data_IF_055850579767
#
_entry.id   IF_055850579767
#
_cell.length_a   1.000
_cell.length_b   1.000
_cell.length_c   1.000
_cell.angle_alpha   90.00
_cell.angle_beta   90.00
_cell.angle_gamma   90.00
#
_symmetry.space_group_name_H-M   'P 1'
#
loop_
_entity.id
_entity.type
_entity.pdbx_description
1 polymer ?
#
# COMPACT_ATOMS: atom_id res chain seq x y z
N UNK A 1 -7.64 -65.43 30.28
CA UNK A 1 -6.65 -64.93 29.21
C UNK A 1 -7.15 -65.24 27.94
N UNK A 2 -7.82 -64.25 27.65
CA UNK A 2 -8.44 -63.54 26.32
C UNK A 2 -8.75 -62.28 26.00
N UNK A 3 -7.19 -61.67 25.53
CA UNK A 3 -7.24 -60.39 24.84
C UNK A 3 -8.36 -60.68 23.37
N UNK A 4 -9.37 -59.78 23.58
CA UNK A 4 -10.29 -59.96 22.84
C UNK A 4 -10.06 -57.95 22.12
N UNK A 5 -8.93 -58.14 20.92
CA UNK A 5 -8.97 -57.10 20.66
C UNK A 5 -10.23 -56.16 20.16
N UNK A 6 -10.38 -55.35 20.64
CA UNK A 6 -11.87 -53.91 20.56
C UNK A 6 -11.24 -53.80 18.32
N UNK A 7 -11.42 -54.39 17.92
CA UNK A 7 -11.62 -53.91 16.26
C UNK A 7 -12.65 -53.04 16.03
N UNK A 8 -11.85 -51.62 15.97
CA UNK A 8 -12.26 -50.22 15.89
C UNK A 8 -13.59 -50.45 14.56
N UNK A 9 -14.37 -49.49 14.50
CA UNK A 9 -15.38 -49.76 13.38
C UNK A 9 -14.80 -48.71 12.44
N UNK A 10 -14.77 -49.67 11.28
CA UNK A 10 -14.21 -48.96 9.79
C UNK A 10 -14.83 -47.54 9.67
N UNK A 11 -15.89 -47.02 10.00
CA UNK A 11 -16.47 -45.83 9.85
C UNK A 11 -15.96 -44.99 10.39
N UNK A 12 -15.70 -45.55 11.70
CA UNK A 12 -14.87 -44.58 13.03
C UNK A 12 -13.74 -44.43 12.92
N UNK A 13 -12.94 -45.39 12.21
CA UNK A 13 -11.48 -45.30 11.66
C UNK A 13 -11.63 -44.14 10.37
N UNK A 14 -12.41 -44.00 9.33
CA UNK A 14 -12.66 -43.38 8.32
C UNK A 14 -12.54 -41.77 8.69
N UNK A 15 -13.71 -42.08 9.27
CA UNK A 15 -13.91 -40.52 10.04
C UNK A 15 -12.91 -40.08 11.03
N UNK A 16 -11.71 -40.71 11.60
CA UNK A 16 -10.92 -39.90 12.24
C UNK A 16 -9.51 -39.80 11.40
N UNK A 17 -9.35 -40.53 10.30
CA UNK A 17 -8.42 -40.39 8.92
C UNK A 17 -8.69 -39.01 8.49
N UNK A 18 -10.25 -38.85 8.28
CA UNK A 18 -11.33 -37.39 7.30
C UNK A 18 -10.85 -36.11 8.26
N UNK A 19 -11.03 -36.12 9.39
CA UNK A 19 -10.38 -35.38 10.53
C UNK A 19 -8.99 -34.49 10.48
N UNK A 20 -7.88 -35.82 10.48
CA UNK A 20 -6.48 -35.44 11.10
C UNK A 20 -6.39 -35.05 9.35
N UNK A 21 -7.16 -35.27 8.05
CA UNK A 21 -6.57 -34.75 6.57
C UNK A 21 -6.94 -33.30 6.62
N UNK A 22 -8.50 -32.83 7.34
CA UNK A 22 -8.90 -31.84 7.31
C UNK A 22 -7.89 -30.97 7.74
N UNK A 23 -7.64 -31.23 9.17
CA UNK A 23 -6.43 -30.46 10.42
C UNK A 23 -5.32 -30.43 9.57
N UNK A 24 -4.54 -31.27 8.99
CA UNK A 24 -3.96 -31.36 8.08
C UNK A 24 -3.59 -29.82 7.05
N UNK A 25 -4.52 -30.34 6.23
CA UNK A 25 -4.86 -29.39 4.98
C UNK A 25 -5.28 -27.84 5.63
N UNK A 26 -5.76 -27.50 6.71
CA UNK A 26 -5.93 -26.52 7.44
C UNK A 26 -4.45 -25.69 7.87
N UNK A 27 -3.75 -27.05 8.69
CA UNK A 27 -2.26 -25.92 8.75
C UNK A 27 -1.32 -25.91 8.09
N UNK A 28 -1.40 -26.84 6.62
CA UNK A 28 -0.76 -26.50 5.65
C UNK A 28 -1.24 -24.96 4.80
N UNK A 29 -2.20 -24.49 4.63
CA UNK A 29 -2.54 -23.40 4.46
C UNK A 29 -2.61 -22.32 5.24
N UNK A 30 -2.40 -22.51 6.52
CA UNK A 30 -2.15 -21.60 7.53
C UNK A 30 -0.69 -20.91 7.47
N UNK A 31 0.30 -21.94 7.40
CA UNK A 31 1.66 -21.64 7.46
C UNK A 31 2.44 -21.34 6.03
N UNK A 32 1.27 -21.63 4.73
CA UNK A 32 1.97 -21.15 3.60
C UNK A 32 1.20 -19.81 3.62
N UNK A 33 0.22 -19.16 3.80
CA UNK A 33 -0.13 -17.87 3.82
C UNK A 33 0.93 -17.33 4.51
N UNK A 34 1.05 -17.38 5.80
CA UNK A 34 2.14 -17.01 6.84
C UNK A 34 2.93 -17.05 5.51
N UNK A 35 4.10 -17.79 5.36
CA UNK A 35 5.20 -17.88 4.99
C UNK A 35 5.33 -17.14 3.16
N UNK A 36 4.23 -16.64 2.99
CA UNK A 36 3.61 -15.65 1.67
C UNK A 36 3.71 -14.60 2.14
N UNK A 37 2.89 -14.52 3.01
CA UNK A 37 3.33 -13.06 4.16
C UNK A 37 4.26 -12.17 4.64
N UNK A 38 5.12 -13.31 4.69
CA UNK A 38 6.43 -12.91 5.27
C UNK A 38 7.13 -12.50 4.43
N UNK A 39 7.16 -13.23 3.40
CA UNK A 39 8.08 -13.09 2.32
C UNK A 39 8.31 -11.47 1.73
N UNK A 40 6.39 -11.47 1.48
CA UNK A 40 5.89 -10.04 0.87
C UNK A 40 6.56 -9.12 1.76
N UNK A 41 6.61 -9.20 2.85
CA UNK A 41 7.00 -8.27 4.24
C UNK A 41 8.14 -7.66 4.18
N UNK A 42 9.43 -9.08 4.19
CA UNK A 42 10.64 -8.61 3.73
C UNK A 42 11.16 -7.94 2.29
N UNK A 43 9.98 -8.45 1.38
CA UNK A 43 10.47 -8.12 0.34
C UNK A 43 10.55 -6.33 0.47
N UNK A 44 9.12 -5.76 1.24
CA UNK A 44 9.17 -4.20 1.56
C UNK A 44 9.77 -3.82 1.88
N UNK A 45 10.58 -4.47 3.25
CA UNK A 45 11.67 -3.66 4.09
C UNK A 45 12.65 -3.63 3.26
N UNK A 46 13.31 -4.83 2.19
CA UNK A 46 14.31 -4.62 1.31
C UNK A 46 13.99 -3.48 0.24
N UNK A 47 13.15 -3.42 -0.20
CA UNK A 47 12.51 -1.98 -1.32
C UNK A 47 12.81 -0.68 -0.48
N UNK A 48 12.58 -0.34 0.49
CA UNK A 48 12.83 0.70 1.13
C UNK A 48 13.99 1.01 1.69
N UNK A 49 14.62 -0.58 2.19
CA UNK A 49 16.43 0.26 2.65
C UNK A 49 17.22 0.51 0.93
N UNK A 50 16.37 -0.48 0.32
CA UNK A 50 17.30 0.18 -1.44
C UNK A 50 16.88 1.43 -1.70
N UNK A 51 15.90 1.66 -1.57
CA UNK A 51 14.89 3.43 -1.91
C UNK A 51 15.39 4.07 -1.05
N UNK A 52 15.34 4.22 0.26
CA UNK A 52 15.65 5.12 1.13
C UNK A 52 16.80 4.87 1.91
N UNK A 53 17.68 3.89 2.08
CA UNK A 53 18.96 3.39 3.15
C UNK A 53 18.30 3.32 4.62
N UNK A 54 18.35 2.63 5.06
CA UNK A 54 18.74 1.86 6.62
C UNK A 54 18.41 3.23 7.80
N UNK A 55 18.84 4.01 7.30
CA UNK A 55 18.80 5.40 8.04
C UNK A 55 17.58 6.13 8.01
N UNK A 56 17.03 6.55 7.07
CA UNK A 56 16.24 7.42 6.92
C UNK A 56 14.61 6.41 6.50
N UNK A 57 14.22 5.09 7.66
CA UNK A 57 12.90 4.32 7.76
C UNK A 57 12.23 5.64 8.36
N UNK A 58 11.19 5.66 7.77
CA UNK A 58 9.79 6.16 8.10
C UNK A 58 9.02 5.32 9.30
N UNK A 59 8.29 5.96 9.95
CA UNK A 59 7.21 5.41 10.88
C UNK A 59 6.31 4.22 10.10
N UNK A 60 6.10 4.01 9.30
CA UNK A 60 5.57 3.14 8.61
C UNK A 60 6.22 2.00 8.16
N UNK A 61 7.77 2.08 8.36
CA UNK A 61 8.63 1.12 8.13
C UNK A 61 8.93 0.35 9.56
N UNK A 62 8.75 0.84 10.55
CA UNK A 62 8.79 0.41 12.00
C UNK A 62 7.63 -0.70 12.31
N UNK A 63 6.01 0.57 11.98
CA UNK A 63 5.01 -0.43 12.09
C UNK A 63 5.04 -1.72 11.29
N UNK A 64 5.60 -1.58 9.99
CA UNK A 64 5.48 -3.05 9.42
C UNK A 64 6.08 -3.92 9.91
N UNK A 65 7.61 -3.49 10.79
CA UNK A 65 8.47 -4.35 11.46
C UNK A 65 7.67 -4.97 12.69
N UNK A 66 7.00 -4.22 13.04
CA UNK A 66 5.69 -4.56 14.25
C UNK A 66 4.85 -5.54 13.94
N UNK A 67 4.47 -4.99 12.75
CA UNK A 67 3.46 -6.23 11.99
C UNK A 67 3.78 -7.30 12.05
N UNK A 68 4.84 -7.38 11.57
CA UNK A 68 5.22 -9.26 11.17
C UNK A 68 5.29 -10.06 12.31
N UNK A 69 5.75 -9.25 13.32
CA UNK A 69 6.00 -10.22 15.13
C UNK A 69 4.74 -10.36 15.55
N UNK A 70 3.56 -9.59 15.31
CA UNK A 70 2.05 -9.76 15.94
C UNK A 70 1.90 -11.15 14.79
N UNK A 71 1.77 -10.81 13.87
CA UNK A 71 1.63 -11.85 13.00
C UNK A 71 2.34 -13.24 12.92
N UNK A 72 3.39 -13.49 13.28
CA UNK A 72 4.60 -14.39 13.72
C UNK A 72 3.30 -15.09 14.95
N UNK A 73 3.44 -14.11 16.07
CA UNK A 73 2.46 -14.30 16.86
C UNK A 73 1.16 -15.09 16.95
N UNK A 74 0.83 -14.24 16.25
CA UNK A 74 -0.86 -14.53 15.61
C UNK A 74 -0.90 -16.55 14.94
N UNK A 75 -0.02 -16.20 13.91
CA UNK A 75 0.14 -17.74 13.12
C UNK A 75 0.28 -18.57 14.17
N UNK A 76 1.12 -18.38 15.20
CA UNK A 76 1.46 -19.68 16.06
C UNK A 76 0.34 -19.56 17.07
N UNK A 77 -0.05 -19.19 17.64
CA UNK A 77 -1.18 -19.07 18.22
C UNK A 77 -2.53 -19.64 17.48
N UNK A 78 -3.13 -19.57 16.22
CA UNK A 78 -3.76 -19.84 15.87
C UNK A 78 -3.08 -21.66 15.52
N UNK A 79 -2.13 -21.99 15.27
CA UNK A 79 -1.29 -22.76 14.98
C UNK A 79 -1.57 -24.13 16.46
N UNK A 80 -1.49 -23.46 17.97
CA UNK A 80 -1.71 -23.81 18.88
C UNK A 80 -2.79 -24.01 18.97
N UNK A 81 -4.08 -23.44 18.87
CA UNK A 81 -5.35 -24.36 19.01
C UNK A 81 -5.15 -25.76 18.43
N UNK A 82 -4.62 -26.07 17.32
CA UNK A 82 -4.86 -27.51 17.07
C UNK A 82 -4.33 -28.14 17.49
N UNK A 83 -2.87 -27.79 17.48
CA UNK A 83 -1.64 -29.04 18.13
C UNK A 83 -1.71 -28.76 19.66
N UNK A 84 -1.36 -27.96 20.67
CA UNK A 84 -1.12 -28.19 21.64
C UNK A 84 -2.93 -28.29 22.40
N UNK A 85 -3.82 -27.99 22.11
CA UNK A 85 -5.40 -27.68 22.58
C UNK A 85 -5.94 -28.90 21.88
N UNK A 86 -5.77 -29.57 20.97
CA UNK A 86 -6.55 -30.31 19.96
C UNK A 86 -7.72 -29.68 19.52
N UNK A 87 -7.27 -28.46 19.01
CA UNK A 87 -9.20 -27.73 18.95
C UNK A 87 -10.04 -27.61 20.01
N UNK A 88 -10.01 -27.40 21.09
CA UNK A 88 -10.65 -27.99 22.42
C UNK A 88 -10.39 -26.55 23.35
N UNK A 89 -11.31 -25.91 23.34
CA UNK A 89 -11.73 -24.78 24.59
C UNK A 89 -12.98 -24.79 25.69
N UNK A 90 -13.56 -23.76 26.27
CA UNK A 90 -14.77 -23.78 26.73
C UNK A 90 -16.06 -23.40 26.01
N UNK A 91 -15.92 -23.24 24.61
CA UNK A 91 -17.00 -23.45 24.14
C UNK A 91 -17.28 -24.91 23.42
N UNK A 92 -18.91 -25.10 22.67
CA UNK A 92 -19.26 -25.81 21.99
C UNK A 92 -19.19 -27.22 23.02
N UNK A 93 -19.50 -27.00 23.99
CA UNK A 93 -19.99 -27.95 25.27
C UNK A 93 -21.22 -28.11 25.41
N UNK A 94 -21.90 -29.28 25.43
CA UNK A 94 -23.46 -29.28 26.44
C UNK A 94 -23.14 -29.23 27.96
N UNK A 95 -24.59 -28.94 28.58
CA UNK A 95 -24.30 -28.97 30.39
C UNK A 95 -24.08 -30.36 30.71
N UNK A 96 -24.48 -31.18 30.19
CA UNK A 96 -24.10 -32.31 30.47
C UNK A 96 -22.78 -32.93 30.48
N UNK A 97 -22.12 -32.74 29.28
CA UNK A 97 -20.70 -32.98 28.84
C UNK A 97 -19.71 -32.11 29.70
N UNK A 98 -20.34 -30.86 30.58
CA UNK A 98 -19.33 -30.15 31.29
C UNK A 98 -19.63 -30.58 32.97
N UNK A 99 -20.70 -31.47 33.18
CA UNK A 99 -20.68 -31.72 34.47
C UNK A 99 -20.46 -33.37 34.84
N UNK A 100 -20.17 -33.83 33.58
CA UNK A 100 -19.52 -35.19 33.33
C UNK A 100 -17.75 -35.15 33.02
N UNK A 101 -17.68 -33.98 32.83
CA UNK A 101 -15.80 -33.76 32.71
C UNK A 101 -15.02 -34.00 34.04
N UNK A 102 -14.56 -34.36 34.56
CA UNK A 102 -13.67 -34.32 35.60
C UNK A 102 -12.42 -33.23 35.96
N UNK A 103 -12.31 -32.67 36.81
CA UNK A 103 -10.87 -31.74 36.64
C UNK A 103 -9.85 -32.56 36.49
N UNK A 104 -9.11 -33.59 36.77
CA UNK A 104 -8.34 -34.43 37.41
C UNK A 104 -8.92 -35.40 35.69
N UNK A 105 -9.16 -35.23 34.79
CA UNK A 105 -9.43 -35.37 33.04
C UNK A 105 -7.96 -34.37 32.91
N UNK A 106 -6.96 -35.11 31.67
CA UNK A 106 -6.46 -34.73 30.79
C UNK A 106 -7.41 -33.41 29.51
N UNK A 107 -8.07 -33.86 29.28
CA UNK A 107 -9.29 -32.91 28.56
C UNK A 107 -9.66 -31.90 29.20
N UNK A 108 -9.42 -31.53 30.33
CA UNK A 108 -10.22 -30.49 30.82
C UNK A 108 -9.06 -29.38 31.01
N UNK A 109 -7.98 -29.57 30.93
CA UNK A 109 -6.72 -29.16 30.89
C UNK A 109 -6.80 -28.69 29.36
N UNK A 110 -6.28 -29.22 28.52
CA UNK A 110 -6.59 -28.88 27.23
C UNK A 110 -7.68 -27.68 27.17
N UNK A 111 -8.48 -27.65 27.65
CA UNK A 111 -9.85 -26.97 27.16
C UNK A 111 -9.86 -25.40 28.14
N UNK A 112 -8.92 -25.70 28.95
CA UNK A 112 -8.29 -24.40 29.60
C UNK A 112 -6.97 -23.64 29.20
N UNK A 113 -6.23 -24.62 28.24
CA UNK A 113 -5.12 -24.10 27.39
C UNK A 113 -5.64 -23.35 26.25
N UNK A 114 -6.64 -23.93 25.52
CA UNK A 114 -7.52 -23.42 24.44
C UNK A 114 -8.14 -22.64 24.55
N UNK A 115 -8.61 -22.20 25.50
CA UNK A 115 -9.30 -20.94 26.57
C UNK A 115 -8.59 -19.85 26.41
N UNK A 116 -7.45 -20.04 26.92
CA UNK A 116 -6.66 -18.81 26.48
C UNK A 116 -5.65 -19.06 25.66
N UNK A 117 -5.39 -19.37 24.98
CA UNK A 117 -4.98 -19.15 23.43
C UNK A 117 -5.79 -18.38 22.77
N UNK A 118 -7.40 -18.63 22.76
CA UNK A 118 -8.32 -17.45 21.85
C UNK A 118 -8.38 -16.30 22.47
N UNK A 119 -8.18 -15.75 23.83
CA UNK A 119 -8.43 -14.51 24.24
C UNK A 119 -6.93 -14.16 23.78
N UNK A 120 -6.01 -14.60 24.01
CA UNK A 120 -3.97 -13.85 23.35
C UNK A 120 -4.55 -13.97 21.43
N UNK A 121 -5.19 -14.77 21.28
CA UNK A 121 -5.22 -14.52 19.69
C UNK A 121 -6.46 -13.13 19.24
N UNK A 122 -7.06 -13.33 19.90
CA UNK A 122 -8.29 -11.83 19.51
C UNK A 122 -7.32 -10.65 20.07
N UNK A 123 -6.70 -10.48 21.14
CA UNK A 123 -5.97 -9.23 21.50
C UNK A 123 -4.96 -9.28 19.93
N UNK A 124 -3.74 -10.73 20.06
CA UNK A 124 -2.71 -10.29 18.65
C UNK A 124 -3.58 -9.89 17.35
N UNK A 125 -4.37 -10.45 17.26
CA UNK A 125 -5.31 -10.07 15.77
C UNK A 125 -5.62 -8.78 16.01
N UNK A 126 -5.99 -8.05 16.87
CA UNK A 126 -6.52 -6.59 16.96
C UNK A 126 -5.44 -5.77 17.00
N UNK A 127 -4.11 -6.34 17.90
CA UNK A 127 -2.97 -5.54 17.37
C UNK A 127 -2.34 -5.57 16.23
N UNK A 128 -2.37 -6.70 15.74
CA UNK A 128 -1.84 -6.92 14.53
C UNK A 128 -2.52 -5.45 13.25
N UNK A 129 -4.09 -5.62 12.75
CA UNK A 129 -4.43 -4.88 12.19
C UNK A 129 -4.53 -3.57 12.76
N UNK A 130 -4.76 -3.24 13.97
CA UNK A 130 -4.04 -1.71 13.85
C UNK A 130 -2.40 -1.81 13.34
N UNK A 131 -1.49 -2.01 13.82
CA UNK A 131 -0.27 -1.55 13.04
C UNK A 131 -0.33 -1.59 11.25
N UNK A 132 -1.29 -2.70 10.81
CA UNK A 132 -1.54 -2.80 9.85
C UNK A 132 -2.32 -1.44 8.87
N UNK A 133 -3.15 -1.17 9.77
CA UNK A 133 -3.97 0.39 9.62
C UNK A 133 -3.36 1.38 9.96
N UNK A 134 -2.50 1.58 10.77
CA UNK A 134 -1.56 2.93 10.84
C UNK A 134 -0.38 2.94 10.01
N UNK A 135 0.40 1.60 9.50
CA UNK A 135 1.24 1.68 8.72
C UNK A 135 0.77 2.38 7.19
N UNK A 136 -0.74 1.94 6.47
CA UNK A 136 -1.54 2.61 5.42
C UNK A 136 -1.73 3.85 5.64
N UNK A 137 -2.71 4.08 6.98
CA UNK A 137 -2.50 6.23 7.45
C UNK A 137 -0.86 6.61 6.65
N UNK A 138 -0.19 6.17 7.73
CA UNK A 138 1.20 7.22 7.21
C UNK A 138 1.94 6.84 5.72
N UNK A 139 1.05 6.03 5.14
CA UNK A 139 1.69 5.59 3.72
C UNK A 139 0.57 6.81 2.85
N UNK A 140 -0.71 6.82 3.55
CA UNK A 140 -1.41 8.24 3.01
C UNK A 140 -1.28 9.66 2.97
N UNK A 141 -0.64 10.02 4.73
CA UNK A 141 0.24 10.94 4.43
C UNK A 141 1.34 11.44 4.02
N UNK A 142 2.26 10.25 3.53
CA UNK A 142 3.44 10.44 2.48
C UNK A 142 2.74 10.89 1.15
N UNK A 143 1.92 9.71 0.64
CA UNK A 143 1.44 9.83 -0.90
C UNK A 143 0.61 11.59 -1.42
N UNK A 144 -0.15 11.68 -0.15
CA UNK A 144 -0.68 12.86 -0.50
C UNK A 144 0.31 14.09 0.27
N UNK A 145 1.29 14.04 1.03
CA UNK A 145 2.52 14.97 1.11
C UNK A 145 2.70 15.87 0.04
N UNK A 146 2.24 17.56 -0.08
CA UNK A 146 2.02 18.34 -0.70
C UNK A 146 0.65 18.87 -1.35
N UNK A 147 -0.29 17.71 -0.84
CA UNK A 147 -1.45 18.29 -1.16
C UNK A 147 -2.42 18.96 0.07
N UNK A 148 -3.43 20.39 0.19
CA UNK A 148 -4.51 20.72 0.78
C UNK A 148 -4.49 20.30 1.94
N UNK A 149 -4.58 21.15 3.72
CA UNK A 149 -5.09 20.85 4.58
C UNK A 149 -6.51 20.17 4.62
N UNK A 150 -7.31 20.05 3.93
CA UNK A 150 -8.52 19.24 3.93
C UNK A 150 -7.71 17.65 3.73
N UNK A 151 -7.26 17.24 3.01
CA UNK A 151 -6.67 15.70 2.77
C UNK A 151 -6.30 15.15 4.24
N UNK A 152 -4.83 15.96 4.72
CA UNK A 152 -4.67 15.90 6.20
C UNK A 152 -5.40 15.62 6.69
N UNK A 153 -6.39 16.35 7.28
CA UNK A 153 -7.44 16.14 8.23
C UNK A 153 -7.80 15.02 8.28
N UNK A 154 -8.71 14.73 7.03
CA UNK A 154 -9.02 13.18 6.67
C UNK A 154 -8.22 12.30 7.14
N UNK A 155 -7.24 12.22 6.67
CA UNK A 155 -5.95 10.92 7.19
C UNK A 155 -5.99 11.03 9.03
N UNK A 156 -6.21 12.46 9.45
CA UNK A 156 -5.62 12.53 10.80
C UNK A 156 -7.23 11.74 11.96
N UNK A 157 -8.35 11.97 11.25
CA UNK A 157 -9.61 11.33 11.85
C UNK A 157 -9.49 9.90 11.40
N UNK A 158 -8.92 9.21 10.33
CA UNK A 158 -8.62 7.76 10.29
C UNK A 158 -7.49 7.34 11.18
N UNK A 159 -6.60 8.19 11.81
CA UNK A 159 -5.58 8.08 12.87
C UNK A 159 -6.98 7.48 14.21
N UNK A 160 -7.63 8.85 14.63
CA UNK A 160 -8.17 8.48 15.66
C UNK A 160 -9.77 7.41 15.72
N UNK A 161 -10.02 7.26 14.58
CA UNK A 161 -10.76 6.30 14.20
C UNK A 161 -10.48 4.92 14.23
N UNK A 162 -9.46 4.33 13.50
CA UNK A 162 -8.67 3.22 13.51
C UNK A 162 -8.54 3.23 15.36
N UNK A 163 -7.39 4.01 16.24
CA UNK A 163 -7.20 3.56 17.15
C UNK A 163 -7.90 3.65 18.57
N UNK A 164 -9.26 4.28 17.93
CA UNK A 164 -10.50 4.14 18.81
C UNK A 164 -11.02 3.09 18.68
N UNK A 165 -11.25 2.41 17.64
CA UNK A 165 -12.12 1.13 17.29
C UNK A 165 -10.84 0.01 17.78
N UNK A 166 -9.58 0.32 17.90
CA UNK A 166 -9.22 -1.04 18.20
C UNK A 166 -8.95 -0.79 20.12
N UNK A 167 -9.23 0.62 20.72
CA UNK A 167 -9.48 0.40 22.33
C UNK A 167 -10.89 -0.14 22.83
N UNK A 168 -11.74 -0.21 21.89
CA UNK A 168 -13.31 -0.46 21.92
C UNK A 168 -12.84 -2.06 21.94
N UNK A 169 -12.31 -2.71 20.82
CA UNK A 169 -12.10 -3.99 21.01
C UNK A 169 -11.37 -5.08 21.33
N UNK A 170 -10.20 -4.08 22.25
CA UNK A 170 -9.18 -4.63 23.25
C UNK A 170 -10.31 -4.20 24.85
N UNK A 171 -11.00 -3.33 24.76
CA UNK A 171 -12.03 -3.49 26.21
C UNK A 171 -13.10 -4.61 26.12
N UNK A 172 -13.33 -4.55 24.51
CA UNK A 172 -14.68 -6.17 24.73
C UNK A 172 -14.08 -7.03 25.32
N UNK A 173 -12.59 -6.94 24.74
CA UNK A 173 -12.07 -8.44 25.14
C UNK A 173 -11.62 -8.66 26.75
N UNK A 174 -11.32 -7.86 27.12
CA UNK A 174 -10.78 -7.20 28.58
C UNK A 174 -12.01 -7.42 29.66
N UNK A 175 -13.30 -6.58 29.10
CA UNK A 175 -14.60 -6.38 29.77
C UNK A 175 -15.41 -7.17 29.59
N UNK A 176 -15.46 -7.80 28.53
CA UNK A 176 -16.99 -8.97 28.34
C UNK A 176 -17.07 -10.01 29.30
N UNK A 177 -16.08 -10.40 29.88
CA UNK A 177 -16.30 -11.26 31.16
C UNK A 177 -15.89 -10.94 32.66
N UNK A 178 -16.30 -10.93 33.72
CA UNK A 178 -16.24 -10.71 34.53
C UNK A 178 -16.75 -11.56 35.56
N UNK A 179 -16.05 -11.79 36.76
CA UNK A 179 -14.77 -11.87 36.92
C UNK A 179 -13.60 -12.64 35.53
N UNK A 180 -12.63 -12.09 35.68
CA UNK A 180 -11.74 -12.54 34.36
C UNK A 180 -11.41 -14.13 34.19
N UNK A 181 -11.24 -14.81 35.00
CA UNK A 181 -10.53 -15.85 35.30
C UNK A 181 -12.28 -17.11 35.04
N UNK A 182 -13.27 -16.22 34.82
CA UNK A 182 -14.46 -17.12 33.97
C UNK A 182 -14.11 -17.26 32.55
N UNK A 183 -13.12 -16.65 32.13
CA UNK A 183 -12.22 -17.34 29.91
C UNK A 183 -12.36 -18.26 30.01
N UNK A 184 -11.58 -19.17 31.08
CA UNK A 184 -11.06 -20.51 31.48
C UNK A 184 -12.06 -20.98 32.29
N UNK A 185 -12.98 -20.78 32.58
CA UNK A 185 -13.95 -21.79 33.53
C UNK A 185 -14.72 -22.73 32.40
N UNK A 186 -14.67 -24.11 32.98
CA UNK A 186 -15.34 -25.47 32.49
C UNK A 186 -17.27 -25.54 32.63
N UNK A 187 -17.10 -25.62 33.88
CA UNK A 187 -18.05 -25.85 34.88
C UNK A 187 -18.09 -25.32 35.95
N UNK A 188 -19.64 -24.83 36.71
CA UNK A 188 -20.92 -24.67 35.72
C UNK A 188 -20.37 -23.53 34.33
N UNK A 189 -21.44 -23.50 33.46
CA UNK A 189 -21.13 -23.01 32.30
C UNK A 189 -21.37 -21.39 32.94
N UNK A 190 -19.82 -20.99 32.05
CA UNK A 190 -19.87 -19.58 32.50
C UNK A 190 -20.66 -18.50 31.38
N UNK A 191 -21.41 -18.87 30.47
CA UNK A 191 -21.76 -17.91 29.62
C UNK A 191 -21.47 -17.68 27.98
N UNK A 192 -22.44 -16.79 27.41
CA UNK A 192 -21.81 -16.64 26.00
C UNK A 192 -20.42 -15.65 25.88
N UNK A 193 -20.69 -15.04 27.22
CA UNK A 193 -19.74 -13.45 27.06
C UNK A 193 -18.15 -13.91 27.57
N UNK A 194 -18.34 -15.20 27.97
CA UNK A 194 -16.79 -15.36 28.95
C UNK A 194 -16.38 -17.14 28.01
N UNK A 195 -16.98 -17.01 26.95
CA UNK A 195 -16.57 -18.24 25.95
C UNK A 195 -15.89 -17.14 24.66
N UNK A 196 -14.23 -16.77 24.68
CA UNK A 196 -13.87 -15.93 24.01
C UNK A 196 -14.40 -16.40 22.20
N UNK A 197 -14.41 -17.53 21.70
CA UNK A 197 -14.19 -18.03 20.67
C UNK A 197 -15.65 -17.66 19.96
N UNK A 198 -16.77 -17.55 21.13
CA UNK A 198 -18.08 -17.37 20.23
C UNK A 198 -18.69 -16.20 21.30
N UNK A 199 -18.48 -15.65 21.72
CA UNK A 199 -18.57 -14.24 22.45
C UNK A 199 -19.18 -13.29 21.58
N UNK A 200 -20.06 -13.04 21.84
CA UNK A 200 -21.35 -12.27 21.23
C UNK A 200 -20.59 -10.63 21.13
N UNK A 201 -20.38 -10.08 22.50
CA UNK A 201 -19.43 -8.62 22.64
C UNK A 201 -18.40 -8.36 21.60
N UNK A 202 -17.32 -9.74 21.55
CA UNK A 202 -16.32 -9.07 21.51
C UNK A 202 -16.78 -9.42 19.63
N UNK A 203 -17.13 -10.51 19.24
CA UNK A 203 -17.74 -10.24 17.53
C UNK A 203 -18.12 -9.49 17.43
N UNK A 204 -18.89 -8.74 17.85
CA UNK A 204 -19.61 -7.60 17.36
C UNK A 204 -19.26 -6.33 17.14
N UNK A 205 -18.49 -6.22 18.36
CA UNK A 205 -17.14 -5.16 18.77
C UNK A 205 -16.41 -5.36 17.35
N UNK A 206 -15.63 -6.63 17.55
CA UNK A 206 -14.66 -6.56 16.37
C UNK A 206 -15.16 -6.40 14.73
N UNK A 207 -15.92 -6.52 14.58
CA UNK A 207 -16.64 -6.78 13.62
C UNK A 207 -16.90 -5.42 12.95
N UNK A 208 -17.85 -4.73 13.98
CA UNK A 208 -18.19 -3.06 13.52
C UNK A 208 -16.73 -2.03 13.20
N UNK A 209 -16.03 -2.56 14.34
CA UNK A 209 -14.24 -1.90 14.23
C UNK A 209 -13.93 -1.68 13.14
N UNK A 210 -13.88 -3.32 12.74
CA UNK A 210 -13.10 -4.03 11.63
C UNK A 210 -13.48 -2.88 10.22
N UNK A 211 -14.84 -3.52 10.09
CA UNK A 211 -15.60 -2.96 8.53
C UNK A 211 -16.00 -1.69 8.40
N UNK A 212 -16.28 -0.65 9.19
CA UNK A 212 -15.70 1.01 9.72
C UNK A 212 -15.19 1.48 9.28
N UNK A 213 -13.29 1.02 9.94
CA UNK A 213 -12.17 1.64 9.54
C UNK A 213 -11.60 1.02 8.32
N UNK A 214 -12.09 -0.41 8.07
CA UNK A 214 -11.69 -0.45 6.34
C UNK A 214 -12.81 0.30 5.52
N UNK A 215 -13.72 0.47 5.74
CA UNK A 215 -14.45 1.50 4.52
C UNK A 215 -14.01 2.58 4.75
N UNK A 216 -13.53 3.53 5.58
CA UNK A 216 -13.17 5.01 5.90
C UNK A 216 -11.86 4.93 4.83
N UNK A 217 -10.54 3.85 5.31
CA UNK A 217 -9.51 3.80 4.56
C UNK A 217 -9.64 4.04 3.03
N UNK A 218 -10.75 3.37 2.60
CA UNK A 218 -10.93 3.19 1.62
C UNK A 218 -11.31 4.16 0.68
N UNK A 219 -12.26 4.94 1.01
CA UNK A 219 -13.20 6.21 1.06
C UNK A 219 -11.75 7.21 0.96
N UNK A 220 -10.64 7.77 1.54
CA UNK A 220 -9.56 8.44 1.86
C UNK A 220 -8.81 8.45 0.59
N UNK A 221 -8.44 7.89 -0.28
CA UNK A 221 -7.80 7.66 -1.65
C UNK A 221 -9.15 7.98 -3.05
N UNK A 222 -10.59 7.98 -2.74
CA UNK A 222 -11.32 7.68 -3.74
C UNK A 222 -11.40 9.17 -4.58
N UNK A 223 -11.90 10.35 -3.27
CA UNK A 223 -11.97 11.88 -4.26
C UNK A 223 -10.29 11.96 -4.86
N UNK A 224 -8.79 11.77 -4.14
CA UNK A 224 -7.86 12.18 -4.87
C UNK A 224 -7.45 11.38 -6.23
N UNK A 225 -8.17 10.51 -6.98
CA UNK A 225 -8.67 9.67 -8.19
C UNK A 225 -9.39 10.50 -9.20
N UNK A 226 -10.22 11.09 -8.41
CA UNK A 226 -11.14 11.90 -9.25
C UNK A 226 -10.99 13.34 -9.52
N UNK A 227 -10.22 13.98 -8.42
CA UNK A 227 -9.80 15.53 -8.67
C UNK A 227 -8.52 16.01 -9.70
N UNK A 228 -7.26 14.45 -9.68
CA UNK A 228 -6.22 15.29 -9.12
C UNK A 228 -5.30 14.89 -10.79
N UNK A 229 -5.15 15.58 -11.70
CA UNK A 229 -4.08 15.54 -12.85
C UNK A 229 -2.71 14.95 -12.44
N UNK A 230 -2.54 13.64 -11.22
CA UNK A 230 -1.42 13.40 -10.48
C UNK A 230 -0.89 12.31 -11.71
N UNK A 231 0.37 12.70 -11.70
CA UNK A 231 1.66 11.82 -12.91
C UNK A 231 0.86 9.95 -12.45
N UNK A 232 0.87 9.56 -13.68
CA UNK A 232 0.26 8.36 -13.93
C UNK A 232 0.39 6.84 -12.81
N UNK A 233 1.98 7.23 -12.15
CA UNK A 233 2.52 6.45 -11.11
C UNK A 233 1.53 6.68 -9.95
N UNK A 234 1.24 7.37 -9.03
CA UNK A 234 0.58 7.77 -8.04
C UNK A 234 -0.94 7.51 -8.30
N UNK A 235 -1.41 7.32 -9.54
CA UNK A 235 -3.02 6.74 -9.67
C UNK A 235 -2.79 5.70 -9.83
N UNK A 236 -2.28 4.88 -10.34
CA UNK A 236 -1.49 3.43 -10.19
C UNK A 236 -1.33 2.78 -9.03
N UNK A 237 -0.40 3.49 -8.30
CA UNK A 237 -0.21 3.16 -6.72
C UNK A 237 -1.87 2.98 -6.08
N UNK A 238 -2.70 4.41 -6.18
CA UNK A 238 -3.66 4.55 -5.56
C UNK A 238 -4.88 3.41 -5.75
N UNK A 239 -5.43 3.14 -7.14
CA UNK A 239 -5.65 2.51 -7.66
C UNK A 239 -5.52 0.97 -7.06
N UNK A 240 -4.49 0.27 -6.81
CA UNK A 240 -3.96 -0.74 -6.03
C UNK A 240 -4.18 -0.97 -4.49
N UNK A 241 -4.48 0.16 -3.89
CA UNK A 241 -4.31 0.51 -2.64
C UNK A 241 -6.00 0.43 -2.69
N UNK A 242 -6.91 0.54 -2.94
CA UNK A 242 -8.16 1.10 -3.29
C UNK A 242 -8.84 -0.49 -3.33
N UNK A 243 -8.41 -0.96 -4.96
CA UNK A 243 -8.64 -2.69 -5.14
C UNK A 243 -8.78 -3.38 -3.52
N UNK A 244 -7.05 -3.53 -2.99
CA UNK A 244 -6.83 -4.20 -1.91
C UNK A 244 -7.62 -4.18 -1.02
N UNK A 245 -7.83 -2.93 -0.35
CA UNK A 245 -9.07 -2.91 0.57
C UNK A 245 -10.04 -3.24 0.62
N UNK A 246 -11.05 -3.46 -1.19
CA UNK A 246 -12.39 -3.76 -1.10
C UNK A 246 -11.69 -5.05 -0.85
N UNK A 247 -10.97 -5.56 -0.85
CA UNK A 247 -11.06 -7.67 -0.94
C UNK A 247 -10.37 -7.98 -0.02
N UNK A 248 -9.83 -6.99 1.13
CA UNK A 248 -9.55 -7.19 2.65
C UNK A 248 -11.43 -7.10 3.60
N UNK A 249 -12.06 -5.93 3.08
CA UNK A 249 -13.51 -6.07 3.55
C UNK A 249 -14.64 -6.82 3.30
N UNK A 250 -13.94 -7.53 2.47
CA UNK A 250 -15.10 -8.92 1.67
C UNK A 250 -14.70 -10.36 2.38
N UNK A 251 -13.23 -10.17 2.59
CA UNK A 251 -12.94 -11.28 4.34
C UNK A 251 -13.76 -11.05 5.16
N UNK A 252 -13.41 -10.03 5.71
CA UNK A 252 -13.74 -9.50 7.07
C UNK A 252 -15.02 -9.98 7.28
N UNK A 253 -16.05 -9.59 6.34
CA UNK A 253 -17.28 -9.81 5.66
C UNK A 253 -17.66 -11.57 6.07
N UNK A 254 -16.94 -12.01 5.44
CA UNK A 254 -17.09 -13.36 5.30
C UNK A 254 -16.90 -14.06 6.76
N UNK A 255 -15.89 -13.96 7.29
CA UNK A 255 -15.52 -14.19 9.04
C UNK A 255 -16.63 -14.14 9.97
N UNK A 256 -17.26 -13.04 9.41
CA UNK A 256 -18.41 -12.73 10.16
C UNK A 256 -19.78 -13.44 10.15
N UNK A 257 -19.65 -13.44 9.35
CA UNK A 257 -21.39 -14.60 9.03
C UNK A 257 -21.08 -15.47 9.26
N UNK A 258 -19.85 -16.27 9.05
CA UNK A 258 -19.80 -17.52 9.43
C UNK A 258 -19.62 -17.62 10.84
N UNK A 259 -19.07 -17.02 11.55
CA UNK A 259 -19.52 -17.31 12.80
C UNK A 259 -20.71 -16.69 13.98
N UNK A 260 -21.66 -16.36 13.18
CA UNK A 260 -23.01 -16.05 13.20
C UNK A 260 -24.15 -17.49 12.92
N UNK A 261 -23.51 -17.60 11.33
CA UNK A 261 -24.47 -18.41 11.09
C UNK A 261 -24.09 -20.23 11.26
N UNK A 262 -23.18 -20.91 11.75
CA UNK A 262 -22.72 -21.91 12.22
C UNK A 262 -22.65 -22.06 13.73
N UNK A 263 -23.12 -22.62 14.44
CA UNK A 263 -22.95 -22.44 16.04
C UNK A 263 -21.90 -23.75 16.42
N UNK A 264 -22.22 -24.48 15.65
CA UNK A 264 -21.05 -25.64 15.61
C UNK A 264 -19.97 -25.50 15.36
N UNK A 265 -19.31 -24.94 14.20
CA UNK A 265 -18.09 -25.42 13.58
C UNK A 265 -17.57 -24.09 12.97
N UNK A 266 -18.52 -23.13 13.43
CA UNK A 266 -18.42 -21.64 13.86
C UNK A 266 -16.88 -20.97 14.19
N UNK A 267 -16.52 -21.14 15.13
CA UNK A 267 -15.22 -20.77 15.63
C UNK A 267 -14.48 -21.10 15.28
N UNK A 268 -14.25 -22.43 14.83
CA UNK A 268 -12.84 -23.04 13.75
C UNK A 268 -12.79 -22.44 12.44
N UNK A 269 -14.00 -22.42 12.08
CA UNK A 269 -13.92 -21.58 10.79
C UNK A 269 -13.74 -19.92 10.75
N UNK A 270 -13.89 -19.48 11.76
CA UNK A 270 -13.56 -17.99 12.23
C UNK A 270 -12.36 -17.92 12.52
N UNK A 271 -12.07 -18.78 12.77
CA UNK A 271 -10.27 -18.74 13.06
C UNK A 271 -9.84 -18.39 11.63
N UNK A 272 -9.88 -19.76 10.81
CA UNK A 272 -9.57 -19.96 8.94
C UNK A 272 -9.53 -18.87 8.55
N UNK A 273 -10.65 -18.37 8.80
CA UNK A 273 -11.28 -16.78 7.63
C UNK A 273 -10.29 -15.71 8.45
N UNK A 274 -10.03 -15.86 9.61
CA UNK A 274 -9.26 -14.80 10.35
C UNK A 274 -7.97 -14.54 10.34
N UNK A 275 -7.15 -15.68 9.74
CA UNK A 275 -6.00 -16.15 8.88
C UNK A 275 -5.99 -15.31 7.73
N UNK A 276 -7.15 -15.88 7.25
CA UNK A 276 -6.83 -15.45 5.49
C UNK A 276 -6.74 -13.96 5.59
N UNK A 277 -7.75 -13.43 6.39
CA UNK A 277 -7.84 -11.88 6.71
C UNK A 277 -6.38 -11.27 7.19
N UNK A 278 -6.01 -11.48 7.84
CA UNK A 278 -4.59 -11.43 8.37
C UNK A 278 -3.53 -11.34 7.03
N UNK A 279 -3.80 -12.65 6.46
CA UNK A 279 -2.84 -12.82 5.30
C UNK A 279 -3.31 -11.65 4.11
N UNK A 280 -4.03 -11.34 3.65
CA UNK A 280 -4.67 -10.55 2.99
C UNK A 280 -4.09 -8.97 3.36
N UNK A 281 -4.75 -8.66 4.73
CA UNK A 281 -4.08 -7.11 5.14
C UNK A 281 -2.93 -6.89 5.52
N UNK A 282 -1.64 -7.97 5.57
CA UNK A 282 -0.27 -8.00 5.39
C UNK A 282 0.26 -7.78 3.92
N UNK A 283 -0.43 -8.68 3.04
CA UNK A 283 0.05 -8.29 1.62
C UNK A 283 -0.58 -6.72 1.06
N UNK A 284 -1.52 -6.84 1.46
CA UNK A 284 -2.26 -5.45 0.78
C UNK A 284 -1.46 -4.28 1.39
N UNK A 285 -1.08 -4.25 2.77
CA UNK A 285 -0.71 -3.03 3.36
C UNK A 285 0.80 -2.71 3.04
N UNK A 286 1.61 -3.66 2.72
CA UNK A 286 2.78 -3.96 1.69
C UNK A 286 3.04 -3.60 0.60
N UNK A 287 2.01 -4.31 -0.47
CA UNK A 287 2.24 -3.77 -2.06
C UNK A 287 2.65 -2.70 -2.43
N UNK A 288 2.15 -1.74 -1.73
CA UNK A 288 2.46 -0.44 -2.37
C UNK A 288 3.83 0.55 -2.61
N UNK A 289 4.43 -0.38 -1.13
CA UNK A 289 6.03 0.01 -1.58
C UNK A 289 7.17 -1.10 -2.05
N UNK A 290 6.50 -2.54 -2.46
CA UNK A 290 7.67 -3.43 -3.66
C UNK A 290 7.19 -2.77 -4.93
N UNK A 291 5.44 -2.68 -5.10
CA UNK A 291 5.60 -1.94 -6.91
C UNK A 291 6.98 -1.05 -7.37
N UNK A 292 7.73 -0.07 -6.87
CA UNK A 292 8.53 0.46 -7.58
C UNK A 292 9.88 -0.75 -7.72
N UNK A 293 9.82 -1.89 -7.01
CA UNK A 293 11.10 -2.74 -7.22
C UNK A 293 10.51 -3.85 -8.28
N UNK A 294 9.02 -4.12 -7.65
CA UNK A 294 8.49 -5.20 -8.75
C UNK A 294 9.01 -4.33 -10.50
N UNK A 295 8.37 -3.12 -10.59
CA UNK A 295 8.86 -2.24 -11.83
C UNK A 295 9.61 -3.01 -12.83
N UNK A 296 10.98 -2.03 -11.67
CA UNK A 296 12.52 -2.27 -12.05
C UNK A 296 12.50 -4.05 -12.89
N UNK A 297 12.27 -4.98 -12.04
CA UNK A 297 12.60 -6.39 -11.85
C UNK A 297 11.74 -6.99 -13.39
N UNK A 298 10.80 -6.17 -13.58
CA UNK A 298 10.23 -6.69 -14.80
C UNK A 298 10.36 -5.88 -16.14
N UNK A 299 11.15 -4.84 -15.86
CA UNK A 299 11.51 -4.27 -17.14
C UNK A 299 12.28 -4.82 -17.79
N UNK A 300 13.35 -6.14 -17.68
CA UNK A 300 13.79 -7.13 -18.65
C UNK A 300 13.30 -8.11 -19.22
N UNK A 301 12.01 -8.22 -18.45
CA UNK A 301 10.81 -9.25 -18.58
C UNK A 301 9.98 -8.70 -19.69
N UNK A 302 9.74 -7.23 -19.65
CA UNK A 302 8.88 -6.70 -20.66
C UNK A 302 9.18 -5.48 -21.68
N UNK A 303 9.91 -6.02 -22.45
CA UNK A 303 10.32 -4.97 -23.36
C UNK A 303 9.49 -4.74 -24.55
N UNK A 304 8.32 -5.07 -24.30
CA UNK A 304 7.31 -5.37 -25.65
C UNK A 304 6.22 -4.13 -25.07
N UNK A 305 5.69 -4.61 -24.46
CA UNK A 305 4.27 -3.50 -24.03
C UNK A 305 4.38 -1.88 -23.74
N UNK A 306 5.64 -1.49 -23.53
CA UNK A 306 6.48 0.00 -23.04
C UNK A 306 6.93 0.61 -24.30
N UNK A 307 7.12 -0.17 -25.42
CA UNK A 307 6.99 0.69 -26.69
C UNK A 307 6.08 1.14 -27.25
N UNK A 308 5.50 2.65 -26.51
CA UNK A 308 4.87 3.31 -27.16
C UNK A 308 5.43 4.12 -28.52
N UNK A 309 4.61 3.56 -29.45
CA UNK A 309 4.68 4.34 -30.77
C UNK A 309 5.01 5.72 -30.84
N UNK A 310 5.95 6.05 -30.65
CA UNK A 310 6.39 7.27 -30.68
C UNK A 310 5.79 7.75 -32.32
N UNK A 311 4.98 8.47 -32.32
CA UNK A 311 4.32 9.47 -33.21
C UNK A 311 5.25 9.69 -33.94
N UNK A 312 5.99 9.43 -34.77
CA UNK A 312 6.92 10.44 -35.51
C UNK A 312 6.26 11.80 -35.88
N UNK A 313 6.50 12.62 -35.09
CA UNK A 313 5.90 13.90 -35.55
C UNK A 313 6.54 14.30 -36.73
N UNK A 314 5.83 14.63 -37.84
CA UNK A 314 5.98 14.87 -38.76
C UNK A 314 6.64 16.17 -39.12
N UNK A 315 7.80 16.61 -38.99
CA UNK A 315 8.39 18.17 -39.16
C UNK A 315 7.54 18.39 -40.63
N UNK A 316 6.86 19.82 -40.56
CA UNK A 316 6.55 20.09 -41.85
C UNK A 316 7.85 20.39 -42.81
N UNK A 317 7.38 19.94 -43.60
CA UNK A 317 8.80 20.06 -44.49
C UNK A 317 8.43 21.28 -45.81
N UNK A 318 8.42 22.70 -45.16
CA UNK A 318 8.02 23.71 -46.16
C UNK A 318 8.70 24.76 -45.65
N UNK A 319 10.17 24.93 -45.20
CA UNK A 319 10.84 26.03 -44.93
C UNK A 319 11.85 26.11 -46.32
N UNK A 320 11.16 26.96 -47.02
CA UNK A 320 12.33 27.74 -47.98
C UNK A 320 12.65 28.31 -47.22
N UNK A 321 14.29 28.40 -47.56
CA UNK A 321 15.10 29.78 -47.43
C UNK A 321 15.21 30.88 -48.28
N UNK A 322 14.30 32.30 -47.80
CA UNK A 322 15.07 33.39 -49.30
C UNK A 322 16.46 33.44 -48.99
N UNK A 323 16.98 33.07 -50.33
CA UNK A 323 18.40 33.28 -50.72
C UNK A 323 18.87 32.00 -51.17
N UNK A 324 18.51 31.80 -52.75
CA UNK A 324 18.68 30.99 -53.55
C UNK A 324 18.20 31.31 -55.01
N UNK A 325 19.30 31.73 -55.57
CA UNK A 325 18.93 32.47 -57.35
C UNK A 325 18.15 30.89 -58.34
N UNK A 326 17.36 31.25 -59.19
CA UNK A 326 16.98 30.77 -60.22
C UNK A 326 18.40 30.08 -60.93
N UNK A 327 17.78 28.77 -61.56
CA UNK A 327 18.33 28.66 -62.64
C UNK A 327 17.84 27.62 -63.40
N UNK A 328 16.66 28.08 -64.02
CA UNK A 328 15.53 27.27 -65.02
C UNK A 328 16.92 27.28 -66.53
N UNK A 329 17.15 25.86 -66.90
CA UNK A 329 17.31 26.14 -68.15
C UNK A 329 17.56 24.37 -68.67
N UNK A 330 17.60 23.54 -69.12
CA UNK A 330 18.29 22.78 -69.95
C UNK A 330 18.34 21.25 -69.71
N UNK A 331 17.44 20.53 -70.43
CA UNK A 331 17.91 18.94 -70.72
C UNK A 331 18.61 18.36 -70.88
N UNK A 332 19.27 16.69 -70.24
CA UNK A 332 19.52 15.89 -71.00
C UNK A 332 20.61 15.01 -69.74
N UNK A 333 20.43 13.99 -70.09
CA UNK A 333 21.24 12.87 -69.84
C UNK A 333 22.34 12.29 -68.95
N UNK A 334 22.82 11.12 -68.33
CA UNK A 334 23.87 10.79 -68.37
C UNK A 334 24.20 10.33 -66.98
N UNK A 335 23.55 9.21 -65.76
CA UNK A 335 24.29 8.24 -65.47
C UNK A 335 25.75 8.55 -65.04
N UNK A 336 25.73 7.97 -64.20
CA UNK A 336 26.81 7.33 -62.34
C UNK A 336 28.24 7.79 -62.07
N UNK A 337 28.54 7.50 -60.90
CA UNK A 337 29.66 7.36 -60.19
C UNK A 337 29.96 9.07 -59.34
N UNK A 338 28.96 8.74 -58.52
CA UNK A 338 29.96 9.86 -57.42
C UNK A 338 31.05 9.49 -56.48
N UNK A 339 32.11 10.26 -56.94
CA UNK A 339 33.29 10.55 -55.83
C UNK A 339 32.43 10.98 -54.25
N UNK A 340 33.38 10.62 -53.50
CA UNK A 340 33.74 11.14 -51.82
C UNK A 340 34.02 12.53 -52.13
N UNK A 341 33.98 13.06 -51.18
CA UNK A 341 34.36 14.74 -50.80
C UNK A 341 33.81 14.62 -49.18
N UNK A 342 34.78 15.49 -48.40
CA UNK A 342 34.92 15.15 -47.06
C UNK A 342 33.60 16.14 -46.29
N UNK A 343 32.75 15.62 -45.24
CA UNK A 343 32.55 15.88 -44.40
C UNK A 343 32.49 16.53 -43.53
N UNK A 344 31.68 17.65 -43.01
CA UNK A 344 32.13 19.10 -42.27
C UNK A 344 31.50 18.09 -40.59
N UNK A 345 32.49 18.93 -39.61
CA UNK A 345 32.42 18.16 -38.84
C UNK A 345 31.21 18.40 -37.56
N UNK A 346 30.48 18.91 -38.22
CA UNK A 346 28.92 19.31 -37.41
C UNK A 346 27.87 19.64 -37.82
N UNK A 347 27.27 18.33 -38.31
CA UNK A 347 25.90 18.97 -38.08
C UNK A 347 25.36 18.86 -36.69
N UNK A 348 24.37 19.68 -36.31
CA UNK A 348 23.98 19.90 -34.86
C UNK A 348 22.03 19.02 -35.17
N UNK A 349 22.37 18.00 -34.78
CA UNK A 349 21.62 17.02 -35.06
C UNK A 349 20.72 17.26 -33.64
N UNK A 350 19.80 17.92 -33.59
CA UNK A 350 18.38 17.95 -32.54
C UNK A 350 18.07 16.62 -32.69
N UNK A 351 18.38 15.24 -31.46
CA UNK A 351 18.08 14.30 -31.82
C UNK A 351 18.28 14.00 -29.99
N UNK A 352 17.98 14.77 -28.87
CA UNK A 352 18.43 14.71 -27.35
C UNK A 352 17.49 13.49 -27.14
N UNK A 353 17.99 12.51 -27.34
CA UNK A 353 17.83 11.04 -26.52
C UNK A 353 17.98 10.87 -24.77
N UNK A 354 17.25 11.62 -23.68
CA UNK A 354 17.64 11.26 -22.64
C UNK A 354 17.11 10.11 -21.61
N UNK A 355 18.46 9.56 -21.08
CA UNK A 355 17.96 8.59 -19.92
C UNK A 355 18.28 9.12 -18.34
N UNK A 356 16.91 8.23 -17.51
CA UNK A 356 16.72 8.70 -16.54
C UNK A 356 17.61 8.96 -15.66
N UNK A 357 19.01 8.92 -15.47
CA UNK A 357 20.04 9.28 -14.98
C UNK A 357 20.63 10.59 -15.21
N UNK A 358 20.60 11.04 -16.27
CA UNK A 358 20.85 12.50 -16.50
C UNK A 358 19.27 13.47 -15.96
N UNK A 359 18.05 13.23 -15.53
CA UNK A 359 17.46 14.22 -15.35
C UNK A 359 17.67 14.39 -13.73
N UNK A 360 18.21 13.62 -13.08
CA UNK A 360 19.19 14.25 -11.44
C UNK A 360 19.64 15.46 -11.66
N UNK A 361 20.42 15.57 -13.09
CA UNK A 361 21.76 16.89 -13.03
C UNK A 361 20.82 18.54 -13.41
N UNK A 362 20.13 18.00 -14.06
CA UNK A 362 18.82 19.60 -14.50
C UNK A 362 17.87 19.71 -13.76
N UNK A 363 17.98 19.21 -12.38
CA UNK A 363 16.62 20.15 -12.07
C UNK A 363 16.90 21.33 -11.41
N UNK A 364 17.95 22.58 -11.57
CA UNK A 364 17.93 23.62 -11.46
C UNK A 364 18.00 24.94 -12.88
N UNK A 365 18.21 24.47 -14.24
CA UNK A 365 18.39 25.23 -14.92
C UNK A 365 16.46 25.92 -15.46
N UNK A 366 15.86 26.78 -14.79
CA UNK A 366 14.94 27.42 -15.57
C UNK A 366 15.18 27.89 -16.64
N UNK A 367 15.31 27.49 -17.90
CA UNK A 367 15.46 27.89 -19.08
C UNK A 367 13.69 28.86 -19.80
N UNK A 368 13.80 30.13 -19.30
CA UNK A 368 12.95 30.92 -19.49
C UNK A 368 13.31 31.89 -20.87
N UNK A 369 13.16 31.61 -21.63
CA UNK A 369 13.11 32.18 -23.29
C UNK A 369 13.96 33.00 -23.68
N UNK A 370 14.80 32.28 -24.73
CA UNK A 370 15.97 32.58 -25.90
C UNK A 370 15.07 33.35 -26.81
N UNK A 371 15.62 34.65 -26.48
CA UNK A 371 15.05 35.41 -28.17
C UNK A 371 16.00 35.96 -28.47
N UNK A 372 16.06 35.87 -30.05
CA UNK A 372 17.34 35.73 -31.11
C UNK A 372 17.68 37.21 -31.97
N UNK A 373 19.05 37.12 -31.61
CA UNK A 373 20.11 37.96 -31.70
C UNK A 373 19.59 38.69 -33.28
N UNK A 374 19.07 39.94 -33.30
CA UNK A 374 18.68 40.89 -34.53
C UNK A 374 19.73 41.80 -34.71
N UNK A 375 21.26 41.17 -35.62
CA UNK A 375 21.78 42.09 -35.59
C UNK A 375 21.42 43.48 -36.72
N UNK A 376 21.31 44.60 -36.31
CA UNK A 376 21.07 46.23 -37.10
C UNK A 376 21.61 46.32 -37.89
N UNK A 377 20.51 46.33 -39.23
CA UNK A 377 21.42 46.72 -40.41
C UNK A 377 20.88 48.59 -40.67
N UNK A 378 21.58 49.24 -40.39
CA UNK A 378 21.29 50.74 -41.15
C UNK A 378 20.53 50.66 -42.37
N UNK A 379 19.17 51.42 -42.28
CA UNK A 379 18.65 51.65 -43.76
C UNK A 379 19.48 52.60 -44.34
N UNK A 380 19.74 52.39 -45.87
CA UNK A 380 20.39 53.33 -46.73
C UNK A 380 19.20 54.00 -47.10
N UNK A 381 19.47 55.42 -47.67
CA UNK A 381 18.58 56.71 -48.03
C UNK A 381 17.63 56.12 -49.81
N UNK A 382 16.54 55.61 -49.70
CA UNK A 382 16.00 56.03 -50.82
C UNK A 382 14.80 54.62 -51.00
N UNK A 383 14.70 53.86 -50.33
CA UNK A 383 13.20 53.10 -50.77
C UNK A 383 12.05 53.61 -49.92
N UNK A 384 10.90 53.63 -51.05
CA UNK A 384 9.35 53.69 -49.63
C UNK A 384 8.98 52.80 -48.91
N UNK A 385 8.39 52.68 -47.78
CA UNK A 385 7.92 51.54 -47.10
C UNK A 385 7.11 51.05 -48.01
N UNK A 386 6.87 49.14 -47.62
CA UNK A 386 5.95 49.03 -47.98
C UNK A 386 4.62 48.93 -46.28
N UNK A 387 3.19 49.47 -47.06
CA UNK A 387 2.03 49.42 -46.49
C UNK A 387 1.89 47.68 -45.36
N UNK A 388 2.34 47.84 -44.19
CA UNK A 388 2.63 46.92 -43.14
C UNK A 388 2.74 47.39 -41.71
N UNK A 389 1.31 46.98 -40.67
CA UNK A 389 1.53 47.67 -39.56
C UNK A 389 2.72 46.57 -38.63
N UNK A 390 3.49 47.58 -38.14
CA UNK A 390 4.38 46.64 -37.56
C UNK A 390 4.05 46.63 -35.86
N UNK A 391 4.19 45.95 -35.28
CA UNK A 391 3.28 45.17 -33.86
C UNK A 391 4.87 45.46 -33.76
N UNK A 392 5.54 46.23 -32.20
CA UNK A 392 6.62 45.93 -31.17
C UNK A 392 6.15 45.42 -30.47
N UNK A 393 6.83 44.98 -29.31
CA UNK A 393 6.35 44.06 -27.80
C UNK A 393 7.68 44.58 -27.32
N UNK A 394 7.73 45.46 -26.62
CA UNK A 394 8.69 45.76 -25.38
C UNK A 394 8.61 45.32 -23.97
N UNK A 395 9.53 44.79 -24.01
CA UNK A 395 9.66 43.92 -22.21
C UNK A 395 10.45 44.47 -21.62
N UNK A 396 10.29 44.41 -20.42
CA UNK A 396 11.10 45.57 -19.03
C UNK A 396 11.40 44.03 -18.26
N UNK A 397 12.46 43.54 -17.90
CA UNK A 397 13.14 42.48 -16.59
C UNK A 397 13.70 43.35 -16.09
N UNK A 398 12.96 42.95 -14.70
CA UNK A 398 13.55 43.21 -13.75
C UNK A 398 13.83 41.92 -12.47
N UNK A 399 15.50 41.87 -12.03
CA UNK A 399 15.81 40.61 -11.57
C UNK A 399 15.97 41.74 -10.11
N UNK A 400 14.97 40.84 -9.36
CA UNK A 400 14.99 40.79 -7.98
C UNK A 400 16.52 39.38 -6.93
N UNK A 401 16.96 39.99 -6.92
CA UNK A 401 18.23 39.26 -6.17
C UNK A 401 17.97 39.36 -4.92
N UNK A 402 17.55 37.87 -4.20
CA UNK A 402 16.95 37.77 -2.93
C UNK A 402 17.99 37.25 -1.70
N UNK A 403 19.30 38.08 -1.74
CA UNK A 403 20.07 37.67 -1.09
C UNK A 403 20.99 39.37 -0.17
N UNK A 404 20.03 39.33 0.84
CA UNK A 404 20.34 40.34 1.66
C UNK A 404 19.04 40.58 3.17
N UNK A 405 19.16 39.69 3.81
CA UNK A 405 18.49 40.13 5.43
C UNK A 405 19.08 39.35 6.42
N UNK A 406 20.00 39.90 6.70
CA UNK A 406 20.89 40.34 8.22
C UNK A 406 22.13 40.90 8.30
N UNK A 407 22.04 42.07 8.99
CA UNK A 407 23.06 43.25 9.59
C UNK A 407 22.13 44.14 9.63
N UNK A 408 21.80 44.89 10.55
CA UNK A 408 21.88 45.84 11.76
C UNK A 408 21.33 47.40 11.17
N UNK A 409 20.94 47.84 11.71
CA UNK A 409 20.70 49.26 11.47
C UNK A 409 19.42 49.61 13.02
N UNK A 410 20.59 50.51 13.75
CA UNK A 410 20.11 51.31 14.88
C UNK A 410 19.08 51.87 15.34
N UNK A 411 18.51 52.70 15.93
CA UNK A 411 17.41 53.38 16.04
C UNK A 411 17.75 54.91 16.33
N UNK A 412 17.72 56.05 15.04
CA UNK A 412 17.87 57.18 15.20
C UNK A 412 16.38 57.81 15.78
N UNK A 413 16.54 58.62 16.88
CA UNK A 413 15.37 59.70 16.99
C UNK A 413 16.11 60.69 16.49
N UNK A 414 14.40 61.93 15.29
CA UNK A 414 14.24 62.70 16.42
C UNK A 414 13.57 63.47 16.24
N UNK A 415 12.42 64.06 17.15
CA UNK A 415 12.05 65.41 17.29
C UNK A 415 10.46 65.30 16.74
N UNK A 416 10.05 65.84 18.33
CA UNK A 416 8.39 66.55 18.32
C UNK A 416 7.93 67.48 17.58
N UNK A 417 6.66 67.32 17.09
CA UNK A 417 5.48 68.98 17.23
C UNK A 417 4.15 68.21 17.39
N UNK A 418 3.80 68.82 18.11
CA UNK A 418 2.24 68.90 18.61
C UNK A 418 1.50 67.88 18.57
#
# INVERSE_FOLDING_TARGET
>A
MSSSDATLDPAALAAAQAAAEAARRMTIEAWTLYGVGMVVTFLRMFARAKAVGFRNFRADDYLAFGAAIFYTIQSTLAYEVGNIAHGLANNGMTDDERTALSTSDPEFTLRVIGSKIQVAGWTTYSALLLLLKLSMLFFYLRLTEGLGRRYRLRIWIGFGLVIGTFMASILAVFLACIPFDKYWQISPDPGNSCQAAISLPIIWTSFAANVSTDIYLILIPIPLLWESTLRLIKKIASTIVLGAGIFVLVCATLKSIFVLVDPVNGAQLAGTWGTRETFVAVVTTNLPMIFPLIRTWLKPLWPSMLRSSKKAYKTPSGFQTIGGGNGQYGNSQRSRDRRTGPSSANPITANISFTESEERIMNDVKMQDIKTSTSSVSPIPGSKPPNGIVVSNEIQVTIDDRTSQFVEQRPQHPREAW
#
